data_IF_280027271206
#
_entry.id   IF_280027271206
#
_cell.length_a   1.000
_cell.length_b   1.000
_cell.length_c   1.000
_cell.angle_alpha   90.00
_cell.angle_beta   90.00
_cell.angle_gamma   90.00
#
_symmetry.space_group_name_H-M   'P 1'
#
loop_
_entity.id
_entity.type
_entity.pdbx_description
1 polymer ?
#
# COMPACT_ATOMS: atom_id res chain seq x y z
N UNK A 1 -29.29 -25.91 -9.93
CA UNK A 1 -29.17 -25.37 -8.64
C UNK A 1 -27.63 -25.99 -8.05
N UNK A 2 -26.53 -24.46 -9.33
CA UNK A 2 -25.34 -24.48 -9.49
C UNK A 2 -25.14 -23.12 -8.30
N UNK A 3 -24.15 -23.47 -7.16
CA UNK A 3 -23.46 -22.89 -6.50
C UNK A 3 -21.65 -22.90 -7.07
N UNK A 4 -21.62 -22.02 -8.00
CA UNK A 4 -20.38 -22.12 -8.36
C UNK A 4 -19.15 -21.42 -7.70
N UNK A 5 -18.23 -21.93 -7.32
CA UNK A 5 -17.35 -21.89 -6.52
C UNK A 5 -16.15 -20.79 -6.96
N UNK A 6 -15.96 -20.02 -5.84
CA UNK A 6 -15.00 -18.54 -6.10
C UNK A 6 -13.31 -19.14 -5.88
N UNK A 7 -13.13 -20.01 -6.20
CA UNK A 7 -11.60 -20.78 -5.99
C UNK A 7 -10.78 -20.35 -6.86
N UNK A 8 -10.33 -19.76 -7.85
CA UNK A 8 -9.24 -19.52 -8.84
C UNK A 8 -8.72 -18.00 -9.48
N UNK A 9 -8.11 -17.02 -8.68
CA UNK A 9 -7.69 -15.83 -9.64
C UNK A 9 -6.24 -15.87 -8.78
N UNK A 10 -6.00 -16.21 -7.50
CA UNK A 10 -4.31 -15.96 -6.68
C UNK A 10 -3.81 -16.50 -7.16
N UNK A 11 -3.54 -17.08 -8.58
CA UNK A 11 -1.73 -17.81 -9.21
C UNK A 11 -1.77 -16.80 -10.39
N UNK A 12 -0.90 -15.83 -10.01
CA UNK A 12 0.13 -15.13 -11.30
C UNK A 12 0.28 -13.79 -10.41
N UNK A 13 0.10 -13.09 -9.56
CA UNK A 13 -0.07 -11.79 -9.18
C UNK A 13 1.59 -11.52 -9.66
N UNK A 14 2.57 -12.47 -9.33
CA UNK A 14 3.94 -12.18 -9.82
C UNK A 14 4.70 -12.06 -11.03
N UNK A 15 3.47 -12.28 -11.45
CA UNK A 15 4.40 -12.25 -13.18
C UNK A 15 3.78 -10.86 -14.25
N UNK A 16 2.91 -10.18 -13.29
CA UNK A 16 2.42 -8.68 -14.02
C UNK A 16 3.66 -7.68 -13.66
N UNK A 17 4.36 -7.86 -12.80
CA UNK A 17 5.29 -6.57 -12.16
C UNK A 17 6.47 -6.59 -13.38
N UNK A 18 6.29 -5.06 -14.21
CA UNK A 18 7.11 -4.90 -15.16
C UNK A 18 8.91 -4.58 -14.10
N UNK A 19 9.37 -5.12 -15.40
CA UNK A 19 10.93 -5.36 -15.14
C UNK A 19 11.52 -3.51 -15.16
N UNK A 20 10.57 -2.93 -15.77
CA UNK A 20 10.92 -1.47 -15.93
C UNK A 20 10.15 -0.43 -15.40
N UNK A 21 10.42 0.45 -15.83
CA UNK A 21 9.75 1.91 -16.25
C UNK A 21 7.90 1.85 -16.59
N UNK A 22 7.01 2.06 -16.17
CA UNK A 22 6.09 1.63 -16.35
C UNK A 22 5.10 2.74 -15.27
N UNK A 23 3.52 2.84 -16.09
CA UNK A 23 2.27 3.62 -15.49
C UNK A 23 1.56 2.38 -15.05
N UNK A 24 1.37 2.32 -13.46
CA UNK A 24 0.52 1.49 -13.14
C UNK A 24 -1.16 1.79 -12.89
N UNK A 25 -1.66 1.32 -13.47
CA UNK A 25 -3.23 1.84 -12.96
C UNK A 25 -4.18 0.65 -11.90
N UNK A 26 -4.99 1.74 -10.69
CA UNK A 26 -5.37 0.50 -9.85
C UNK A 26 -6.72 1.20 -9.41
N UNK A 27 -7.99 0.58 -9.27
CA UNK A 27 -9.47 0.86 -8.68
C UNK A 27 -8.77 0.70 -7.62
N UNK A 28 -9.78 1.53 -6.94
CA UNK A 28 -10.14 1.68 -5.38
C UNK A 28 -11.77 1.56 -5.79
N UNK A 29 -11.87 0.61 -4.54
CA UNK A 29 -13.47 0.00 -4.78
C UNK A 29 -13.93 0.97 -3.57
N UNK A 30 -13.00 1.18 -2.42
CA UNK A 30 -13.00 2.21 -1.19
C UNK A 30 -11.69 2.88 -1.12
N UNK A 31 -11.56 3.32 -0.36
CA UNK A 31 -10.13 4.13 -0.57
C UNK A 31 -9.00 3.35 0.37
N UNK A 32 -9.85 2.13 0.94
CA UNK A 32 -9.13 0.62 2.19
C UNK A 32 -8.82 -0.18 1.05
N UNK A 33 -9.58 -0.22 -0.23
CA UNK A 33 -9.04 -1.39 -1.33
C UNK A 33 -8.74 -1.29 -2.57
N UNK A 34 -7.23 -1.50 -2.57
CA UNK A 34 -6.57 -1.40 -4.33
C UNK A 34 -6.46 -2.77 -5.07
N UNK A 35 -6.92 -2.85 -6.42
CA UNK A 35 -6.48 -3.81 -7.18
C UNK A 35 -6.00 -3.01 -8.36
N UNK A 36 -4.94 -3.49 -9.16
CA UNK A 36 -4.22 -3.40 -10.40
C UNK A 36 -4.96 -3.78 -11.23
N UNK A 37 -5.16 -2.99 -12.15
CA UNK A 37 -5.97 -3.05 -13.27
C UNK A 37 -5.20 -3.69 -14.55
N UNK A 38 -4.11 -2.48 -14.69
CA UNK A 38 -3.26 -2.43 -15.83
C UNK A 38 -1.77 -1.86 -15.86
N UNK A 39 -1.32 -2.28 -16.56
CA UNK A 39 0.56 -1.84 -16.70
C UNK A 39 0.75 -1.62 -17.87
N UNK A 40 1.29 -0.72 -18.08
CA UNK A 40 1.53 0.11 -19.24
C UNK A 40 2.76 1.18 -19.58
N UNK A 41 3.33 0.17 -20.16
CA UNK A 41 5.12 0.64 -20.62
C UNK A 41 5.52 1.51 -21.40
N UNK A 42 4.59 2.10 -21.95
CA UNK A 42 4.57 3.22 -23.02
C UNK A 42 3.76 4.47 -22.84
N UNK A 43 4.40 6.04 -23.25
CA UNK A 43 3.64 6.61 -23.12
C UNK A 43 2.45 6.72 -24.11
N UNK A 44 2.33 6.28 -24.78
CA UNK A 44 1.36 6.41 -26.10
C UNK A 44 0.21 5.24 -25.45
N UNK A 45 0.45 3.71 -24.87
CA UNK A 45 -0.62 3.18 -24.13
C UNK A 45 -1.43 4.15 -23.19
N UNK A 46 -0.37 4.79 -22.64
CA UNK A 46 -1.21 5.30 -21.11
C UNK A 46 -1.97 6.54 -21.88
N UNK A 47 -1.39 7.36 -22.75
CA UNK A 47 -2.13 8.54 -23.11
C UNK A 47 -3.96 7.53 -24.02
N UNK A 48 -3.59 6.54 -24.15
CA UNK A 48 -4.45 5.59 -24.66
C UNK A 48 -5.48 5.78 -23.61
N UNK A 49 -4.89 4.82 -23.21
CA UNK A 49 -5.78 4.42 -21.71
C UNK A 49 -6.35 5.12 -21.20
N UNK A 50 -5.81 6.53 -20.46
CA UNK A 50 -6.34 7.61 -20.16
C UNK A 50 -7.29 8.17 -20.88
N UNK A 51 -7.36 8.35 -22.46
CA UNK A 51 -8.41 8.71 -23.46
C UNK A 51 -9.50 8.02 -22.99
N UNK A 52 -9.55 6.68 -23.33
CA UNK A 52 -10.39 6.07 -23.08
C UNK A 52 -11.43 5.83 -22.07
N UNK A 53 -10.85 6.20 -20.64
CA UNK A 53 -11.83 6.43 -19.50
C UNK A 53 -12.45 7.59 -19.47
N UNK A 54 -12.72 8.48 -20.70
CA UNK A 54 -13.21 9.87 -20.44
C UNK A 54 -14.15 9.82 -21.96
N UNK A 55 -14.02 9.39 -22.86
CA UNK A 55 -14.99 8.83 -23.82
C UNK A 55 -16.55 8.24 -23.14
N UNK A 56 -17.23 8.74 -23.30
CA UNK A 56 -18.62 8.39 -23.06
C UNK A 56 -19.01 7.48 -24.22
N UNK A 57 -18.58 5.81 -23.93
CA UNK A 57 -18.50 4.84 -24.49
C UNK A 57 -20.03 4.74 -25.01
N UNK A 58 -20.65 5.27 -26.14
CA UNK A 58 -21.48 5.47 -27.05
C UNK A 58 -21.73 3.93 -27.57
N UNK A 59 -22.04 2.92 -26.78
CA UNK A 59 -22.18 1.38 -26.74
C UNK A 59 -22.36 1.24 -28.69
N UNK A 60 -22.08 1.12 -30.03
CA UNK A 60 -21.85 1.10 -30.67
C UNK A 60 -21.38 -0.30 -31.10
N UNK A 61 -21.17 -1.60 -30.62
CA UNK A 61 -20.63 -2.67 -30.38
C UNK A 61 -20.04 -3.48 -32.24
N UNK A 62 -19.07 -3.41 -32.87
CA UNK A 62 -19.09 -3.99 -34.12
C UNK A 62 -19.14 -5.89 -33.41
N UNK A 63 -19.92 -6.11 -33.97
CA UNK A 63 -19.69 -7.74 -33.96
C UNK A 63 -19.06 -8.30 -34.59
N UNK A 64 -18.02 -9.23 -34.37
CA UNK A 64 -17.45 -10.35 -35.52
C UNK A 64 -16.15 -9.93 -35.92
N UNK A 65 -14.77 -10.10 -35.82
CA UNK A 65 -13.38 -10.58 -36.22
C UNK A 65 -13.03 -11.48 -34.99
N UNK A 66 -12.83 -12.70 -34.94
CA UNK A 66 -11.60 -13.59 -34.20
C UNK A 66 -10.62 -13.33 -34.66
N UNK A 67 -9.80 -12.56 -33.28
CA UNK A 67 -8.46 -13.07 -32.81
C UNK A 67 -7.74 -12.82 -31.48
N UNK A 68 -7.90 -13.94 -31.19
CA UNK A 68 -7.88 -13.84 -29.19
C UNK A 68 -5.93 -13.56 -29.15
N UNK A 69 -6.62 -13.00 -27.70
CA UNK A 69 -5.45 -12.44 -26.59
C UNK A 69 -4.88 -10.65 -27.12
N UNK A 70 -6.37 -10.16 -26.84
CA UNK A 70 -6.07 -8.90 -26.02
C UNK A 70 -7.11 -8.01 -25.20
N UNK A 71 -7.55 -8.96 -24.38
CA UNK A 71 -9.08 -8.25 -23.76
C UNK A 71 -8.70 -6.62 -23.62
N UNK A 72 -9.39 -6.01 -24.49
CA UNK A 72 -9.25 -4.52 -23.99
C UNK A 72 -9.42 -4.40 -22.59
N UNK A 73 -8.46 -3.78 -21.79
CA UNK A 73 -8.39 -3.74 -20.52
C UNK A 73 -8.59 -2.04 -20.58
N UNK A 74 -9.62 -1.86 -20.82
CA UNK A 74 -10.46 -0.63 -21.03
C UNK A 74 -10.91 -0.31 -19.27
N UNK A 75 -10.37 1.24 -18.89
CA UNK A 75 -10.13 1.16 -17.24
C UNK A 75 -12.39 1.91 -17.30
N UNK A 76 -12.80 1.59 -16.30
CA UNK A 76 -13.93 2.08 -16.13
C UNK A 76 -14.32 3.39 -16.92
N UNK A 77 -15.24 4.22 -17.07
CA UNK A 77 -16.04 5.52 -17.38
C UNK A 77 -15.71 6.22 -16.44
N UNK A 78 -14.95 7.47 -15.95
CA UNK A 78 -14.91 8.19 -14.68
C UNK A 78 -16.11 8.59 -14.75
N UNK A 79 -17.28 8.62 -15.01
CA UNK A 79 -18.80 8.62 -14.53
C UNK A 79 -19.71 7.19 -14.16
N UNK A 80 -18.89 6.14 -14.23
CA UNK A 80 -19.34 5.58 -13.41
C UNK A 80 -18.58 4.95 -11.95
N UNK A 81 -17.94 5.40 -11.91
CA UNK A 81 -16.92 5.31 -10.51
C UNK A 81 -17.98 5.27 -9.36
N UNK A 82 -18.21 4.54 -8.64
CA UNK A 82 -19.39 4.56 -7.42
C UNK A 82 -18.95 5.81 -6.66
N UNK A 83 -19.88 6.03 -5.31
CA UNK A 83 -18.70 7.43 -4.51
C UNK A 83 -18.55 6.72 -3.46
N UNK A 84 -17.31 7.26 -3.70
CA UNK A 84 -15.99 6.81 -2.32
C UNK A 84 -14.95 5.96 -3.19
N UNK A 85 -15.59 5.43 -4.54
CA UNK A 85 -14.54 5.03 -5.48
C UNK A 85 -13.53 5.89 -6.18
N UNK A 86 -12.64 5.58 -6.07
CA UNK A 86 -11.01 6.14 -7.03
C UNK A 86 -10.36 5.52 -7.80
N UNK A 87 -9.83 6.04 -8.99
CA UNK A 87 -8.59 5.51 -9.74
C UNK A 87 -7.76 6.12 -9.74
N UNK A 88 -6.34 5.43 -9.97
CA UNK A 88 -5.52 5.92 -9.56
C UNK A 88 -4.04 5.62 -10.52
N UNK A 89 -3.40 6.01 -11.29
CA UNK A 89 -2.21 6.00 -12.34
C UNK A 89 -0.96 6.38 -11.25
N UNK A 90 -0.12 5.47 -10.85
CA UNK A 90 1.42 5.52 -9.88
C UNK A 90 2.64 4.70 -10.90
N UNK A 91 3.59 5.33 -10.85
CA UNK A 91 4.62 4.81 -11.46
C UNK A 91 4.90 3.62 -10.60
N UNK A 92 5.08 2.43 -11.54
CA UNK A 92 5.63 1.02 -10.86
C UNK A 92 6.56 0.89 -10.00
N UNK A 93 7.82 2.07 -10.14
CA UNK A 93 8.66 1.72 -8.61
C UNK A 93 7.62 2.78 -7.01
N UNK A 94 6.84 2.90 -7.35
CA UNK A 94 6.69 3.76 -6.33
C UNK A 94 6.04 3.41 -5.14
N UNK A 95 6.94 4.11 -4.33
CA UNK A 95 6.84 3.14 -2.62
C UNK A 95 6.38 4.43 -1.89
N UNK A 96 5.57 3.91 -1.25
CA UNK A 96 4.85 5.14 0.01
C UNK A 96 5.82 5.45 1.11
N UNK A 97 6.54 6.66 1.21
CA UNK A 97 7.57 7.19 1.92
C UNK A 97 6.80 8.00 2.97
N UNK A 98 6.91 8.59 4.76
CA UNK A 98 6.94 9.58 5.03
C UNK A 98 6.89 10.51 4.70
N UNK A 99 7.88 10.75 3.18
CA UNK A 99 8.16 12.06 2.40
C UNK A 99 6.76 12.31 1.18
N UNK A 100 5.88 10.96 1.09
CA UNK A 100 4.94 10.97 0.00
C UNK A 100 3.64 12.04 0.75
N UNK A 101 3.36 13.01 -0.30
CA UNK A 101 2.58 13.81 -0.19
C UNK A 101 1.05 14.29 -1.44
N UNK A 102 0.25 14.23 -0.67
CA UNK A 102 -0.38 14.76 -1.88
C UNK A 102 -1.34 15.98 -1.92
N UNK A 103 -1.32 17.00 -3.07
CA UNK A 103 -1.86 18.09 -3.47
C UNK A 103 -3.29 18.09 -4.67
N UNK A 104 -4.57 18.31 -3.71
CA UNK A 104 -6.02 18.33 -4.64
C UNK A 104 -6.45 18.99 -4.81
N UNK A 105 -7.16 18.96 -6.05
CA UNK A 105 -8.39 20.04 -6.26
C UNK A 105 -9.75 19.19 -5.76
N UNK A 106 -10.50 20.12 -4.69
CA UNK A 106 -11.47 19.57 -4.47
C UNK A 106 -13.27 19.73 -4.83
N UNK A 107 -13.98 19.21 -4.58
CA UNK A 107 -15.08 20.02 -5.25
C UNK A 107 -15.56 20.23 -6.51
N UNK A 108 -15.18 19.45 -7.83
CA UNK A 108 -14.85 19.65 -9.71
C UNK A 108 -16.31 18.76 -9.64
N UNK A 109 -17.02 19.69 -11.00
CA UNK A 109 -17.94 18.59 -11.54
C UNK A 109 -17.18 17.85 -12.21
N UNK A 110 -17.93 16.73 -12.47
CA UNK A 110 -17.70 15.49 -14.11
C UNK A 110 -17.01 15.79 -15.08
N UNK A 111 -17.04 17.21 -15.78
CA UNK A 111 -16.61 17.64 -16.76
C UNK A 111 -14.91 18.22 -16.35
N UNK A 112 -15.15 18.80 -15.71
CA UNK A 112 -13.64 19.75 -14.97
C UNK A 112 -13.09 18.44 -14.36
N UNK A 113 -13.40 17.76 -13.62
CA UNK A 113 -12.86 16.72 -13.01
C UNK A 113 -11.76 15.32 -14.37
N UNK A 114 -13.01 15.30 -15.27
CA UNK A 114 -12.49 14.23 -16.34
C UNK A 114 -11.47 15.08 -16.80
N UNK A 115 -11.51 16.29 -17.85
CA UNK A 115 -10.45 17.08 -18.14
C UNK A 115 -9.42 17.28 -17.29
N UNK A 116 -9.51 17.66 -15.96
CA UNK A 116 -8.07 17.67 -15.34
C UNK A 116 -7.72 16.91 -15.27
N UNK A 117 -8.19 15.35 -14.55
CA UNK A 117 -7.40 13.86 -14.51
C UNK A 117 -6.68 13.99 -16.01
N UNK A 118 -7.17 14.12 -17.38
CA UNK A 118 -6.97 13.66 -18.55
C UNK A 118 -5.32 14.59 -18.52
N UNK A 119 -5.63 15.72 -18.31
CA UNK A 119 -4.17 16.55 -18.18
C UNK A 119 -3.29 16.26 -17.23
N UNK A 120 -3.74 16.04 -15.87
CA UNK A 120 -2.57 15.46 -15.06
C UNK A 120 -1.94 13.97 -15.45
N UNK A 121 -3.02 12.75 -15.76
CA UNK A 121 -2.04 11.91 -16.14
C UNK A 121 -1.48 11.86 -17.18
N UNK A 122 -2.00 12.72 -18.04
CA UNK A 122 -0.87 12.97 -19.36
C UNK A 122 0.30 13.33 -19.36
N UNK A 123 0.83 14.41 -18.48
CA UNK A 123 1.48 15.30 -17.77
C UNK A 123 2.57 14.19 -16.73
N UNK A 124 1.71 13.36 -16.13
CA UNK A 124 2.13 12.69 -15.49
C UNK A 124 3.15 11.86 -15.76
N UNK A 125 2.56 10.72 -16.83
CA UNK A 125 3.00 9.93 -17.54
C UNK A 125 3.94 10.58 -18.55
N UNK A 126 3.89 11.56 -19.13
CA UNK A 126 5.26 12.48 -19.53
C UNK A 126 6.15 12.34 -18.91
N UNK A 127 6.38 12.72 -17.49
CA UNK A 127 7.17 12.68 -16.48
C UNK A 127 7.84 11.50 -16.16
N UNK A 128 7.08 10.68 -16.28
CA UNK A 128 7.86 9.14 -15.79
C UNK A 128 8.29 8.39 -16.80
N UNK A 129 8.14 8.40 -18.47
CA UNK A 129 8.51 8.05 -19.64
C UNK A 129 9.58 8.95 -20.30
N UNK A 130 9.60 10.56 -19.67
CA UNK A 130 10.37 11.09 -20.12
C UNK A 130 12.02 10.44 -20.23
N UNK A 131 12.29 10.85 -21.12
CA UNK A 131 13.67 10.04 -21.70
C UNK A 131 15.05 10.99 -22.27
N UNK A 132 15.61 11.36 -21.51
CA UNK A 132 17.17 11.48 -21.79
C UNK A 132 17.74 13.44 -21.05
N UNK A 133 17.18 14.01 -21.27
CA UNK A 133 17.49 15.72 -20.85
C UNK A 133 17.10 16.07 -19.70
N UNK A 134 16.82 15.86 -18.57
CA UNK A 134 16.12 16.24 -17.58
C UNK A 134 16.95 15.09 -16.18
N UNK A 135 17.72 15.89 -15.59
CA UNK A 135 18.41 15.60 -14.61
C UNK A 135 17.69 14.50 -13.65
N UNK A 136 18.36 13.17 -13.68
CA UNK A 136 18.16 12.10 -12.82
C UNK A 136 17.42 12.59 -11.61
N UNK A 137 17.12 13.82 -10.67
CA UNK A 137 16.38 14.04 -9.68
C UNK A 137 15.40 14.21 -10.13
N UNK A 138 14.70 14.44 -11.14
CA UNK A 138 13.32 14.68 -11.51
C UNK A 138 12.20 13.35 -11.55
N UNK A 139 13.00 12.43 -11.35
CA UNK A 139 12.00 11.19 -11.85
C UNK A 139 11.42 10.84 -10.42
N UNK A 140 12.02 10.90 -9.21
CA UNK A 140 11.23 10.72 -7.81
C UNK A 140 10.31 11.58 -7.61
N UNK A 141 9.99 12.94 -8.11
CA UNK A 141 9.31 13.68 -7.37
C UNK A 141 7.64 13.78 -8.06
N UNK A 142 7.15 13.08 -9.04
CA UNK A 142 5.81 12.73 -9.26
C UNK A 142 5.63 11.30 -9.09
N UNK A 143 4.83 11.05 -8.25
CA UNK A 143 4.71 9.54 -8.03
C UNK A 143 3.57 8.73 -9.04
N UNK A 144 2.60 9.55 -8.86
CA UNK A 144 1.50 9.36 -9.50
C UNK A 144 0.48 10.63 -9.39
N UNK A 145 -1.05 10.08 -9.88
CA UNK A 145 -2.13 11.13 -9.71
C UNK A 145 -3.56 9.61 -9.49
N UNK A 146 -4.21 10.47 -8.38
CA UNK A 146 -5.88 9.72 -8.17
C UNK A 146 -6.86 10.89 -8.92
N UNK A 147 -8.18 9.86 -8.77
CA UNK A 147 -9.40 10.52 -9.20
C UNK A 147 -10.33 10.11 -7.95
N UNK A 148 -11.32 10.80 -7.10
CA UNK A 148 -12.40 10.43 -6.38
C UNK A 148 -13.37 10.53 -6.88
N UNK A 149 -14.50 10.04 -6.94
CA UNK A 149 -16.07 10.73 -6.89
C UNK A 149 -15.91 10.50 -5.34
N UNK A 150 -16.40 12.27 -4.58
CA UNK A 150 -16.52 12.45 -3.60
C UNK A 150 -17.69 12.50 -3.52
N UNK A 151 -19.33 12.77 -3.95
CA UNK A 151 -20.57 12.71 -3.84
C UNK A 151 -21.03 12.40 -5.58
N UNK A 152 -22.05 12.58 -5.27
CA UNK A 152 -23.07 12.32 -6.47
C UNK A 152 -22.61 12.89 -7.87
N UNK A 153 -22.33 14.57 -7.96
CA UNK A 153 -21.83 15.32 -8.79
C UNK A 153 -20.33 16.02 -8.68
N UNK A 154 -19.66 15.51 -7.55
CA UNK A 154 -18.31 15.88 -7.07
C UNK A 154 -17.28 15.21 -7.20
N UNK A 155 -16.27 15.09 -7.66
CA UNK A 155 -14.75 14.57 -7.54
C UNK A 155 -13.79 15.29 -7.26
N UNK A 156 -13.09 14.91 -6.79
CA UNK A 156 -11.45 15.13 -5.89
C UNK A 156 -10.08 14.65 -7.32
N UNK A 157 -9.12 15.40 -7.23
CA UNK A 157 -8.26 14.99 -8.53
C UNK A 157 -6.73 15.39 -7.89
N UNK A 158 -6.38 14.37 -7.56
CA UNK A 158 -5.17 14.58 -6.52
C UNK A 158 -3.93 13.95 -7.73
N UNK A 159 -2.74 15.12 -7.17
CA UNK A 159 -1.31 14.76 -7.65
C UNK A 159 -0.74 14.06 -6.14
N UNK A 160 -0.04 12.93 -6.71
CA UNK A 160 1.10 12.71 -5.53
C UNK A 160 2.72 12.61 -6.04
N UNK A 161 3.04 12.98 -4.85
CA UNK A 161 4.42 13.77 -5.02
C UNK A 161 5.46 13.30 -3.63
N UNK A 162 6.90 12.72 -3.77
CA UNK A 162 7.46 12.49 -3.42
C UNK A 162 8.49 13.87 -2.43
N UNK A 163 7.95 14.75 -1.41
CA UNK A 163 7.81 16.28 -0.85
C UNK A 163 7.12 16.96 -0.83
N UNK A 164 7.67 18.00 -0.40
CA UNK A 164 6.12 19.05 -0.02
C UNK A 164 6.48 20.45 -0.91
N UNK A 165 5.21 21.30 -0.91
CA UNK A 165 5.43 22.44 -1.69
C UNK A 165 6.53 23.40 -1.48
N UNK A 166 7.26 23.30 0.06
CA UNK A 166 8.40 23.83 -0.05
C UNK A 166 9.71 23.48 -0.83
N UNK A 167 9.39 22.55 -1.89
CA UNK A 167 10.43 22.13 -2.77
C UNK A 167 10.14 22.48 -4.37
N UNK A 168 11.04 23.85 -4.49
CA UNK A 168 10.38 24.72 -5.89
C UNK A 168 10.07 23.76 -6.77
N UNK A 169 10.80 22.49 -7.20
CA UNK A 169 10.28 21.51 -7.81
C UNK A 169 9.02 20.97 -8.28
N UNK A 170 8.24 21.02 -7.31
CA UNK A 170 6.93 20.59 -6.58
C UNK A 170 6.18 21.74 -6.86
N UNK A 171 6.68 22.77 -6.59
CA UNK A 171 5.78 23.79 -6.55
C UNK A 171 5.59 24.24 -8.16
N UNK A 172 6.59 24.17 -8.78
CA UNK A 172 6.91 23.98 -10.40
C UNK A 172 5.27 22.94 -10.78
N UNK A 173 6.11 21.59 -10.64
CA UNK A 173 4.77 20.95 -10.95
C UNK A 173 3.48 21.38 -10.92
N UNK A 174 3.03 22.28 -9.79
CA UNK A 174 2.05 22.09 -9.20
C UNK A 174 1.44 23.57 -10.26
N UNK A 175 1.96 24.70 -10.19
CA UNK A 175 2.02 25.62 -11.20
C UNK A 175 1.85 25.80 -12.75
N UNK A 176 2.11 24.44 -13.12
CA UNK A 176 1.96 24.09 -14.52
C UNK A 176 0.63 23.25 -14.51
N UNK A 177 0.10 23.01 -13.36
CA UNK A 177 -1.48 22.12 -13.39
C UNK A 177 -2.66 22.45 -13.05
N UNK A 178 -2.21 23.62 -11.76
CA UNK A 178 -3.39 24.10 -11.46
C UNK A 178 -3.85 25.92 -11.88
N UNK A 179 -4.91 25.81 -12.49
CA UNK A 179 -5.23 27.31 -12.86
C UNK A 179 -5.80 28.01 -11.57
N UNK A 180 -5.63 28.94 -11.65
CA UNK A 180 -6.17 30.31 -10.76
C UNK A 180 -7.26 30.01 -9.79
N UNK A 181 -7.99 29.60 -10.08
CA UNK A 181 -9.29 29.46 -10.01
C UNK A 181 -9.78 27.97 -9.22
N UNK A 182 -8.66 27.44 -8.48
CA UNK A 182 -9.32 25.93 -8.16
C UNK A 182 -9.13 25.81 -6.32
N UNK A 183 -9.86 25.45 -5.95
CA UNK A 183 -9.97 25.22 -4.23
C UNK A 183 -8.97 24.17 -3.98
N UNK A 184 -8.12 24.17 -3.53
CA UNK A 184 -6.96 23.34 -3.26
C UNK A 184 -6.65 22.88 -1.96
N UNK A 185 -6.41 21.67 -1.58
CA UNK A 185 -5.67 21.45 -0.36
C UNK A 185 -3.99 20.47 -1.17
N UNK A 186 -3.20 20.96 -0.08
CA UNK A 186 -1.37 21.46 -0.41
C UNK A 186 -0.52 20.83 0.14
N UNK A 187 0.27 19.48 0.05
CA UNK A 187 0.62 18.72 0.95
C UNK A 187 -0.50 18.18 1.97
N UNK A 188 -0.94 17.29 1.56
CA UNK A 188 -1.83 16.48 2.33
C UNK A 188 -1.28 15.07 2.45
N UNK A 189 -1.90 14.17 3.32
CA UNK A 189 -1.63 12.86 3.21
C UNK A 189 -2.66 12.51 2.36
N UNK A 190 -1.74 11.46 1.52
CA UNK A 190 -2.44 10.49 0.32
C UNK A 190 -3.92 10.09 1.00
N UNK A 191 -4.83 9.85 0.41
CA UNK A 191 -6.29 9.47 1.49
C UNK A 191 -6.40 7.75 1.06
N UNK A 192 -6.07 7.43 0.13
CA UNK A 192 -6.07 6.24 -0.57
C UNK A 192 -5.10 5.47 0.47
N UNK A 193 -5.59 4.08 0.84
CA UNK A 193 -4.86 2.99 1.81
C UNK A 193 -4.22 3.92 3.07
N UNK A 194 -4.75 4.92 3.33
CA UNK A 194 -4.63 5.59 4.84
C UNK A 194 -4.59 4.85 6.10
N UNK A 195 -6.07 4.05 5.78
CA UNK A 195 -6.21 2.61 6.86
C UNK A 195 -4.89 2.07 7.26
N UNK A 196 -4.62 1.40 6.58
CA UNK A 196 -3.22 0.62 6.51
C UNK A 196 -2.07 1.18 6.79
N UNK A 197 -2.00 2.20 7.13
CA UNK A 197 -0.63 3.04 7.23
C UNK A 197 -0.46 2.95 8.89
N UNK A 198 -1.52 3.21 9.66
CA UNK A 198 -1.65 3.20 10.80
C UNK A 198 -1.41 1.55 11.66
N UNK A 199 -1.26 0.80 10.84
CA UNK A 199 -0.57 -0.65 11.56
C UNK A 199 0.97 -0.16 12.21
N UNK A 200 0.44 -0.74 13.40
CA UNK A 200 2.11 -1.07 14.56
C UNK A 200 2.83 -2.42 14.34
N UNK A 201 3.71 -2.33 14.66
CA UNK A 201 4.86 -4.19 14.72
C UNK A 201 5.28 -3.60 16.11
N UNK A 202 4.62 -4.82 16.52
CA UNK A 202 5.98 -5.34 17.93
C UNK A 202 6.01 -6.39 18.40
N UNK A 203 7.32 -6.44 18.92
CA UNK A 203 8.24 -7.52 18.53
C UNK A 203 8.37 -8.02 20.66
N UNK A 204 8.63 -9.30 20.39
CA UNK A 204 8.47 -9.78 21.78
C UNK A 204 9.37 -11.03 21.63
N UNK A 205 10.73 -11.58 22.60
CA UNK A 205 10.63 -13.04 22.73
C UNK A 205 11.42 -13.22 24.19
N UNK A 206 11.58 -14.43 24.61
CA UNK A 206 10.96 -14.99 25.76
C UNK A 206 12.66 -15.19 26.21
N UNK A 207 12.61 -13.97 27.20
CA UNK A 207 14.33 -14.06 28.18
C UNK A 207 14.32 -15.33 28.42
N UNK A 208 15.45 -15.72 28.08
CA UNK A 208 16.69 -17.23 28.40
C UNK A 208 17.57 -16.82 29.43
N UNK A 209 17.98 -17.74 30.32
CA UNK A 209 19.12 -17.72 31.05
C UNK A 209 20.00 -18.13 30.08
N UNK A 210 20.30 -19.31 29.40
CA UNK A 210 20.65 -19.70 28.92
C UNK A 210 21.97 -19.03 27.72
N UNK A 211 23.09 -19.16 27.62
CA UNK A 211 23.68 -18.67 26.35
C UNK A 211 23.10 -19.04 25.35
N UNK A 212 23.38 -18.29 23.97
CA UNK A 212 22.35 -18.86 22.74
C UNK A 212 24.09 -19.19 21.91
N UNK A 213 24.27 -20.22 21.54
CA UNK A 213 25.14 -20.66 20.79
C UNK A 213 24.92 -21.01 19.37
N UNK A 214 26.16 -20.60 18.44
CA UNK A 214 25.85 -21.52 16.66
C UNK A 214 24.92 -22.58 16.90
N UNK A 215 23.99 -22.93 15.67
CA UNK A 215 23.26 -23.83 15.38
C UNK A 215 21.85 -24.17 16.62
N UNK A 216 22.18 -23.80 17.56
CA UNK A 216 21.23 -23.87 18.39
C UNK A 216 19.70 -23.06 18.57
N UNK A 217 18.79 -23.65 18.87
CA UNK A 217 17.50 -23.23 18.35
C UNK A 217 17.61 -21.88 19.71
N UNK A 218 16.73 -20.88 19.35
CA UNK A 218 16.67 -19.77 19.83
C UNK A 218 15.33 -19.67 20.21
N UNK A 219 15.30 -18.56 21.57
CA UNK A 219 13.87 -18.23 22.09
C UNK A 219 12.76 -18.19 21.03
N UNK A 220 11.78 -18.27 20.73
CA UNK A 220 10.44 -18.19 19.73
C UNK A 220 10.38 -16.86 20.26
N UNK A 221 10.48 -15.96 18.74
CA UNK A 221 10.28 -14.67 18.24
C UNK A 221 8.72 -14.51 17.92
N UNK A 222 7.98 -14.05 18.63
CA UNK A 222 6.50 -13.50 18.79
C UNK A 222 6.46 -11.64 18.48
N UNK A 223 6.28 -12.01 17.20
CA UNK A 223 5.69 -10.54 16.24
C UNK A 223 4.25 -10.45 16.30
N UNK A 224 3.74 -9.54 16.51
CA UNK A 224 1.99 -9.14 17.02
C UNK A 224 2.12 -7.34 16.36
N UNK A 225 1.46 -7.64 15.05
CA UNK A 225 0.85 -6.64 14.64
C UNK A 225 -0.54 -6.26 15.16
N UNK A 226 -0.79 -4.82 15.15
CA UNK A 226 -2.14 -4.16 15.57
C UNK A 226 -2.21 -2.98 14.35
N UNK A 227 -3.45 -2.99 14.13
CA UNK A 227 -4.57 -2.17 13.70
C UNK A 227 -5.54 -1.76 13.63
N UNK A 228 -5.60 -0.13 14.20
CA UNK A 228 -7.44 0.46 14.28
C UNK A 228 -7.66 0.17 13.21
N UNK A 229 -9.28 -0.25 13.24
CA UNK A 229 -10.36 -0.87 11.90
C UNK A 229 -11.29 -0.21 12.33
N UNK A 230 -12.19 1.02 11.80
CA UNK A 230 -13.32 1.35 11.72
C UNK A 230 -14.03 -0.16 11.48
N UNK A 231 -15.21 -0.11 12.42
CA UNK A 231 -16.15 -1.17 12.52
C UNK A 231 -17.09 -1.11 11.35
N UNK A 232 -16.63 -1.89 10.13
CA UNK A 232 -17.80 -2.02 9.42
C UNK A 232 -18.60 -2.93 9.18
N UNK A 233 -19.93 -2.99 9.64
CA UNK A 233 -20.54 -4.51 9.95
C UNK A 233 -20.53 -5.19 8.71
N UNK A 234 -20.10 -6.35 8.24
CA UNK A 234 -20.81 -7.18 7.50
C UNK A 234 -19.27 -7.97 6.40
N UNK A 235 -18.66 -7.50 6.62
CA UNK A 235 -17.55 -8.03 5.63
C UNK A 235 -16.41 -8.63 6.43
N UNK A 236 -15.91 -10.12 6.99
CA UNK A 236 -15.03 -10.71 7.45
C UNK A 236 -13.82 -10.86 6.64
N UNK A 237 -13.30 -9.87 5.97
CA UNK A 237 -12.90 -9.79 4.88
C UNK A 237 -11.16 -9.29 5.04
N UNK A 238 -9.92 -9.72 5.43
CA UNK A 238 -8.79 -9.24 5.15
C UNK A 238 -8.31 -8.18 6.59
N UNK A 239 -8.28 -8.93 7.81
CA UNK A 239 -7.57 -8.33 8.70
C UNK A 239 -6.63 -7.29 8.76
N UNK A 240 -5.87 -7.71 7.61
CA UNK A 240 -4.51 -6.91 7.53
C UNK A 240 -4.16 -6.68 6.07
N UNK A 241 -5.24 -6.85 5.26
CA UNK A 241 -5.14 -5.60 3.85
C UNK A 241 -4.10 -4.68 3.66
N UNK A 242 -3.27 -5.07 2.71
CA UNK A 242 -2.88 -4.42 2.07
C UNK A 242 -0.89 -4.90 2.46
N UNK A 243 -0.81 -5.90 3.05
CA UNK A 243 0.40 -6.56 3.42
C UNK A 243 0.57 -7.93 3.65
N UNK A 244 1.31 -8.44 3.25
CA UNK A 244 1.50 -10.06 2.59
C UNK A 244 2.15 -11.03 3.03
N UNK A 245 3.17 -10.52 4.09
CA UNK A 245 4.53 -11.25 4.64
C UNK A 245 4.71 -10.90 5.78
N UNK A 246 5.51 -11.26 6.95
CA UNK A 246 6.32 -11.03 7.81
C UNK A 246 7.86 -11.89 7.60
N UNK A 247 8.88 -10.90 7.93
CA UNK A 247 9.95 -11.66 7.23
C UNK A 247 11.06 -11.52 8.96
N UNK A 248 11.74 -12.24 9.06
CA UNK A 248 12.41 -12.58 10.28
C UNK A 248 13.86 -12.54 9.68
N UNK A 249 14.77 -11.48 10.11
CA UNK A 249 16.30 -11.62 9.50
C UNK A 249 17.19 -11.16 10.19
N UNK A 250 18.32 -11.13 10.27
CA UNK A 250 19.89 -10.90 10.74
C UNK A 250 20.20 -9.46 10.15
N UNK A 251 19.87 -8.26 10.49
CA UNK A 251 20.29 -7.34 10.99
C UNK A 251 22.24 -7.46 10.56
N UNK A 252 22.94 -7.86 11.45
CA UNK A 252 24.16 -7.55 11.62
C UNK A 252 24.51 -9.06 12.27
N UNK A 253 26.30 -9.47 12.15
CA UNK A 253 26.93 -9.18 10.82
C UNK A 253 25.59 -9.41 9.16
N UNK A 254 26.19 -8.58 8.41
CA UNK A 254 25.79 -8.37 7.33
C UNK A 254 25.71 -9.76 6.99
N UNK A 255 26.67 -11.10 6.88
CA UNK A 255 26.87 -12.11 6.03
C UNK A 255 26.31 -13.24 6.97
N UNK A 256 25.45 -13.05 7.89
CA UNK A 256 24.66 -14.28 8.83
C UNK A 256 23.32 -14.47 8.53
N UNK A 257 23.38 -15.47 8.98
CA UNK A 257 21.85 -16.18 8.39
C UNK A 257 21.17 -16.78 9.51
N UNK A 258 20.11 -16.92 9.50
CA UNK A 258 18.55 -17.41 10.17
C UNK A 258 18.51 -18.97 9.59
N UNK A 259 18.58 -19.80 9.81
CA UNK A 259 18.65 -21.23 9.99
C UNK A 259 16.75 -21.07 10.12
N UNK A 260 15.81 -21.98 9.43
CA UNK A 260 14.16 -22.11 9.61
C UNK A 260 13.83 -21.51 9.27
N UNK A 261 12.37 -21.07 10.13
CA UNK A 261 11.13 -20.38 9.28
C UNK A 261 11.79 -19.12 9.15
N UNK A 262 12.05 -18.35 8.25
CA UNK A 262 12.18 -16.97 8.56
C UNK A 262 11.01 -16.23 7.75
N UNK A 263 10.08 -16.71 7.00
CA UNK A 263 8.86 -16.17 6.47
C UNK A 263 7.58 -16.37 7.07
N UNK A 264 6.43 -15.47 7.12
CA UNK A 264 5.03 -16.38 7.66
C UNK A 264 4.52 -15.31 6.51
N UNK A 265 3.43 -15.81 6.07
CA UNK A 265 2.41 -15.42 4.95
C UNK A 265 1.44 -14.65 6.14
N UNK A 266 0.44 -13.06 5.66
CA UNK A 266 -0.29 -12.68 6.83
C UNK A 266 -1.78 -13.80 6.65
N UNK A 267 -2.04 -14.18 5.70
CA UNK A 267 -3.32 -15.00 5.13
C UNK A 267 -3.53 -16.51 6.41
N UNK A 268 -2.31 -16.66 6.86
CA UNK A 268 -2.28 -18.23 7.79
C UNK A 268 -2.22 -17.88 8.77
N UNK A 269 -1.97 -16.53 9.83
CA UNK A 269 -1.93 -15.83 10.98
C UNK A 269 -3.03 -16.51 11.77
N UNK A 270 -2.82 -17.05 13.63
CA UNK A 270 -3.68 -16.86 14.37
C UNK A 270 -4.42 -15.69 14.21
N UNK A 271 -5.58 -15.18 14.20
CA UNK A 271 -6.11 -13.96 14.56
C UNK A 271 -6.95 -13.74 15.52
N UNK A 272 -6.56 -12.50 15.98
CA UNK A 272 -7.58 -12.28 17.57
C UNK A 272 -7.66 -10.91 17.76
N UNK A 273 -9.44 -11.08 17.27
CA UNK A 273 -10.11 -9.80 17.66
C UNK A 273 -10.55 -9.21 18.87
N UNK A 274 -9.79 -8.40 19.22
CA UNK A 274 -9.66 -8.12 20.95
C UNK A 274 -10.90 -7.03 20.74
N UNK A 275 -12.41 -7.01 21.07
CA UNK A 275 -12.86 -5.86 21.52
C UNK A 275 -12.61 -4.96 22.36
N UNK A 276 -11.76 -4.03 22.13
CA UNK A 276 -11.23 -3.06 22.63
C UNK A 276 -12.57 -2.90 23.97
N UNK A 277 -13.42 -2.84 24.49
CA UNK A 277 -14.72 -2.96 25.25
C UNK A 277 -14.42 -3.21 26.43
N UNK A 278 -14.09 -4.55 26.24
CA UNK A 278 -14.32 -5.57 27.32
C UNK A 278 -12.74 -5.53 28.14
N UNK A 279 -11.92 -5.33 28.24
CA UNK A 279 -11.16 -5.12 29.01
C UNK A 279 -10.27 -3.81 29.77
N UNK A 280 -10.97 -2.66 29.55
CA UNK A 280 -10.26 -1.26 29.91
C UNK A 280 -11.85 -1.11 31.12
N UNK A 281 -12.54 -1.57 31.39
CA UNK A 281 -14.08 -0.94 32.23
C UNK A 281 -13.52 -1.68 33.91
N UNK A 282 -12.28 -1.60 34.05
CA UNK A 282 -12.05 -0.93 35.94
C UNK A 282 -11.52 -0.18 36.05
N UNK A 283 -12.33 0.64 36.52
CA UNK A 283 -12.28 1.91 37.76
C UNK A 283 -10.78 3.19 37.23
N UNK A 284 -11.85 4.12 36.55
CA UNK A 284 -12.12 5.54 37.21
C UNK A 284 -12.00 6.61 36.79
N UNK A 285 -13.64 7.50 36.97
CA UNK A 285 -13.77 8.77 36.54
C UNK A 285 -13.05 9.35 35.01
N UNK A 286 -13.59 9.53 34.02
CA UNK A 286 -13.44 9.90 32.73
C UNK A 286 -14.77 9.93 31.74
N UNK A 287 -15.64 10.05 32.01
CA UNK A 287 -16.70 10.49 31.62
C UNK A 287 -17.51 11.47 31.13
N UNK A 288 -16.79 12.65 30.83
CA UNK A 288 -16.95 13.84 30.12
C UNK A 288 -16.50 14.28 29.57
N UNK A 289 -15.09 13.36 28.56
CA UNK A 289 -14.64 13.74 27.31
C UNK A 289 -15.27 12.85 26.32
N UNK A 290 -15.70 12.36 26.04
CA UNK A 290 -15.94 10.70 25.71
C UNK A 290 -17.18 11.00 24.42
N UNK A 291 -17.73 12.37 24.20
CA UNK A 291 -17.89 12.64 22.77
C UNK A 291 -17.23 12.67 21.56
N UNK A 292 -17.27 11.56 21.35
CA UNK A 292 -16.62 11.66 19.67
C UNK A 292 -15.29 10.87 19.18
N UNK A 293 -14.79 9.86 20.65
CA UNK A 293 -13.98 8.85 19.51
C UNK A 293 -15.52 7.20 19.05
N UNK A 294 -15.33 7.10 18.10
CA UNK A 294 -15.71 6.28 17.43
C UNK A 294 -15.21 5.66 18.24
N UNK A 295 -15.75 3.85 18.40
CA UNK A 295 -15.33 2.38 19.13
C UNK A 295 -14.83 2.50 17.99
N UNK A 296 -13.77 2.00 17.85
CA UNK A 296 -12.75 1.72 17.20
C UNK A 296 -12.11 -0.12 16.83
N UNK A 297 -12.11 -0.72 16.57
CA UNK A 297 -12.15 -2.39 16.86
C UNK A 297 -10.44 -2.58 17.01
N UNK A 298 -9.63 -2.68 17.50
CA UNK A 298 -8.37 -3.23 17.47
C UNK A 298 -8.29 -4.66 17.27
N UNK A 299 -7.74 -4.83 15.46
CA UNK A 299 -7.49 -6.16 15.06
C UNK A 299 -5.85 -6.71 15.28
N UNK A 300 -5.70 -7.29 15.96
CA UNK A 300 -4.69 -7.87 16.23
C UNK A 300 -3.99 -9.05 15.76
N UNK A 301 -3.27 -9.66 14.94
CA UNK A 301 -2.25 -10.71 14.70
C UNK A 301 -1.41 -11.00 15.19
N UNK A 302 -1.25 -11.95 15.74
CA UNK A 302 0.33 -12.46 16.24
C UNK A 302 0.92 -13.88 15.87
N UNK A 303 2.23 -13.70 15.48
CA UNK A 303 3.22 -14.71 14.20
C UNK A 303 4.33 -15.23 15.53
N UNK A 304 4.36 -16.22 15.41
CA UNK A 304 4.95 -17.25 16.55
C UNK A 304 6.38 -17.72 14.87
N UNK A 305 7.79 -17.17 15.69
CA UNK A 305 8.44 -17.72 14.67
C UNK A 305 9.44 -18.70 15.50
N UNK A 306 9.20 -20.37 15.54
CA UNK A 306 9.79 -21.14 16.31
C UNK A 306 11.06 -21.60 15.26
N UNK A 307 12.18 -22.38 15.85
CA UNK A 307 13.24 -23.05 14.80
C UNK A 307 14.61 -22.23 14.24
N UNK A 308 14.27 -20.95 14.86
CA UNK A 308 15.32 -20.33 14.47
C UNK A 308 16.53 -20.46 14.83
N UNK A 309 18.13 -20.20 14.23
CA UNK A 309 19.15 -20.58 14.42
C UNK A 309 20.00 -19.84 13.88
N UNK A 310 20.83 -19.05 14.65
CA UNK A 310 22.03 -18.23 14.27
C UNK A 310 22.98 -19.13 14.18
N UNK A 311 24.30 -19.20 12.89
CA UNK A 311 25.18 -20.10 12.61
C UNK A 311 26.63 -19.14 13.17
N UNK A 312 27.01 -17.96 13.17
CA UNK A 312 27.77 -17.09 13.45
C UNK A 312 28.02 -16.78 14.96
N UNK A 313 29.48 -16.96 15.09
CA UNK A 313 29.49 -16.30 16.50
C UNK A 313 29.24 -14.88 16.51
N UNK A 314 29.05 -14.01 17.29
CA UNK A 314 29.35 -12.74 17.71
C UNK A 314 27.95 -11.65 18.28
N UNK A 315 27.99 -10.58 18.23
CA UNK A 315 26.90 -9.90 18.34
C UNK A 315 25.79 -9.55 17.17
N UNK A 316 24.79 -10.29 17.45
CA UNK A 316 23.71 -10.26 16.22
C UNK A 316 22.59 -9.39 16.48
N UNK A 317 22.14 -9.14 15.56
CA UNK A 317 20.33 -7.61 15.79
C UNK A 317 19.39 -8.84 14.95
N UNK A 318 18.09 -8.88 15.34
CA UNK A 318 17.00 -9.09 14.59
C UNK A 318 16.46 -8.31 14.22
N UNK A 319 16.21 -8.36 13.10
CA UNK A 319 15.29 -7.38 12.08
C UNK A 319 14.20 -8.06 11.95
N UNK A 320 12.76 -7.45 11.80
CA UNK A 320 11.75 -7.56 11.51
C UNK A 320 10.86 -7.24 10.47
N UNK A 321 10.45 -7.46 9.47
CA UNK A 321 9.89 -6.33 8.07
C UNK A 321 8.47 -7.28 8.12
N UNK A 322 7.55 -6.38 7.99
CA UNK A 322 6.12 -6.16 7.16
C UNK A 322 5.91 -5.79 5.98
N UNK A 323 6.57 -7.10 4.82
CA UNK A 323 6.31 -6.67 3.42
C UNK A 323 4.66 -6.04 3.01
N UNK A 324 5.03 -5.29 2.66
CA UNK A 324 3.54 -4.76 2.12
C UNK A 324 2.76 -5.18 0.41
N UNK A 325 1.63 -5.56 0.79
CA UNK A 325 1.41 -6.60 -0.71
C UNK A 325 1.99 -5.44 -1.83
N UNK A 326 2.09 -6.17 -3.02
CA UNK A 326 2.62 -5.22 -3.82
C UNK A 326 1.37 -4.85 -5.09
N UNK A 327 -0.02 -5.03 -4.87
CA UNK A 327 -0.84 -4.06 -5.07
C UNK A 327 -1.18 -2.75 -3.85
N UNK A 328 -0.54 -2.85 -3.03
CA UNK A 328 -0.62 -1.76 -1.98
C UNK A 328 1.19 -1.10 -1.48
N UNK A 329 1.83 -1.11 -2.09
CA UNK A 329 3.28 -1.25 -1.99
C UNK A 329 3.25 0.75 -2.52
N UNK A 330 2.79 0.87 -3.48
CA UNK A 330 2.63 2.37 -4.01
C UNK A 330 1.63 3.31 -2.82
N UNK A 331 0.60 2.63 -1.79
CA UNK A 331 0.37 3.84 -0.78
C UNK A 331 0.31 3.25 0.80
N UNK A 332 1.22 2.06 0.66
CA UNK A 332 1.38 1.38 1.82
C UNK A 332 2.63 1.17 2.40
N UNK A 333 3.55 1.68 3.16
CA UNK A 333 5.19 1.30 3.28
C UNK A 333 5.22 -0.15 4.03
N UNK A 334 6.20 -0.74 3.75
CA UNK A 334 6.78 -2.03 4.31
C UNK A 334 7.14 -1.19 5.83
N UNK A 335 6.57 -2.36 6.79
CA UNK A 335 7.06 -1.74 8.13
C UNK A 335 7.70 -2.23 9.01
N UNK A 336 8.70 -1.81 9.53
CA UNK A 336 9.95 -2.38 10.18
C UNK A 336 10.28 -2.48 12.04
N UNK A 337 10.57 -3.39 12.41
CA UNK A 337 10.89 -3.55 13.95
C UNK A 337 12.64 -4.17 14.02
N UNK A 338 12.73 -3.95 15.24
CA UNK A 338 14.41 -5.05 15.45
C UNK A 338 14.16 -5.05 17.19
N UNK A 339 14.36 -6.70 17.39
CA UNK A 339 14.97 -6.52 18.68
C UNK A 339 16.16 -6.33 19.18
N UNK A 340 16.15 -5.96 20.74
CA UNK A 340 17.95 -5.58 21.09
C UNK A 340 18.71 -6.74 20.44
N UNK A 341 19.88 -6.02 20.39
CA UNK A 341 21.29 -6.73 20.10
C UNK A 341 21.44 -8.00 21.44
N UNK A 342 21.96 -9.10 20.86
CA UNK A 342 21.95 -10.69 22.01
C UNK A 342 23.51 -10.83 21.32
N UNK A 343 24.26 -11.62 22.29
CA UNK A 343 25.33 -12.19 21.50
C UNK A 343 25.40 -13.65 21.93
N UNK A 344 26.16 -14.42 20.39
CA UNK A 344 26.13 -15.51 19.69
C UNK A 344 27.70 -15.93 20.44
N UNK A 345 27.54 -17.14 21.54
CA UNK A 345 29.01 -17.25 21.73
C UNK A 345 29.60 -18.82 21.53
N UNK A 346 30.87 -19.25 20.75
CA UNK A 346 30.97 -20.26 20.67
C UNK A 346 30.37 -21.65 21.87
N UNK A 347 30.73 -22.81 21.51
CA UNK A 347 30.22 -23.56 22.41
C UNK A 347 31.60 -23.73 23.39
N UNK A 348 31.43 -24.05 24.81
CA UNK A 348 32.57 -24.61 25.04
C UNK A 348 32.64 -25.61 24.96
N UNK A 349 33.83 -25.96 23.83
CA UNK A 349 34.53 -27.79 23.99
C UNK A 349 34.87 -27.55 25.22
N UNK A 350 34.00 -28.21 26.09
CA UNK A 350 34.66 -28.98 27.35
C UNK A 350 35.48 -30.00 27.77
#
# INVERSE_FOLDING_TARGET
>A
MEGARWDNVRGNASQMWPKGIACVFYRHKTLEQSECICVSQQITDTLHIVSSCTTKVTATFPSNTSTARSKSLLLPPLASLEESESLSMMVSYAKYTARTRCHFAYGLSHEKAEDFWRKLAARTAENIFGSKLSAPRLKDLVMGVYITRSGSDSFTVGLVTQGTTRDPRVKKALSLLVGDQMSMSLDAELPICAAHRAMTVRLWWQPRTDRVTPRSVMPTIRVTLEKEQAVTHGEEKQLMAGYDSVNVFLCRPVASKFLGTTRKLLDNGEYHCADVDAEWQDKHEWAARAKGRRSGRKVVVILYFSNLAVVEVGEHLVGVEVEASPSYTAFVPSQYAHLPPFLVVAQNDG
#
